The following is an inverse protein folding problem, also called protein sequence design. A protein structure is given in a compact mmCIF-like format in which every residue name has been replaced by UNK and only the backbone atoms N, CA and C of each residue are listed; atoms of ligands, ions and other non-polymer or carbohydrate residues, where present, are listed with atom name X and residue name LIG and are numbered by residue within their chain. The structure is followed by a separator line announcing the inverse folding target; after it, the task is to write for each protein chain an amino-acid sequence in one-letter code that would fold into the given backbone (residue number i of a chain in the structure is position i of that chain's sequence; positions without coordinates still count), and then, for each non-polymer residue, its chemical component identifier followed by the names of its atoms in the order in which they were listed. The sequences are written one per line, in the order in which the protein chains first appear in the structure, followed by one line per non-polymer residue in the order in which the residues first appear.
data_IF_600490815482
#
_entry.id   IF_600490815482
#
_cell.length_a   1.000
_cell.length_b   1.000
_cell.length_c   1.000
_cell.angle_alpha   90.00
_cell.angle_beta   90.00
_cell.angle_gamma   90.00
#
_symmetry.space_group_name_H-M   'P 1'
#
loop_
_entity.id
_entity.type
_entity.pdbx_description
1 polymer ?
#
# COMPACT_ATOMS: atom_id res chain seq x y z
N UNK A 1 -4.84 6.28 -33.03
CA UNK A 1 -5.25 5.23 -32.20
C UNK A 1 -6.80 5.56 -31.76
N UNK A 2 -8.30 4.86 -31.93
CA UNK A 2 -9.84 5.00 -31.31
C UNK A 2 -8.92 4.78 -29.75
N UNK A 3 -9.15 6.32 -29.45
CA UNK A 3 -8.39 6.22 -27.62
C UNK A 3 -10.10 5.79 -26.86
N UNK A 4 -11.02 5.31 -27.17
CA UNK A 4 -12.19 5.18 -27.05
C UNK A 4 -12.64 3.55 -26.85
N UNK A 5 -11.91 2.47 -27.26
CA UNK A 5 -11.99 1.24 -27.04
C UNK A 5 -11.61 0.71 -25.61
N UNK A 6 -12.54 -0.29 -25.17
CA UNK A 6 -12.60 -0.57 -24.08
C UNK A 6 -11.61 -2.35 -24.36
N UNK A 7 -10.41 -2.24 -23.70
CA UNK A 7 -9.34 -3.34 -24.58
C UNK A 7 -9.84 -4.30 -24.36
N UNK A 8 -9.73 -5.63 -25.00
CA UNK A 8 -9.64 -6.72 -24.73
C UNK A 8 -8.33 -7.37 -23.84
N UNK A 9 -8.52 -8.89 -23.31
CA UNK A 9 -7.80 -9.35 -22.28
C UNK A 9 -6.13 -9.36 -23.00
N UNK A 10 -5.69 -10.00 -24.16
CA UNK A 10 -4.55 -9.92 -24.84
C UNK A 10 -4.21 -8.69 -25.24
N UNK A 11 -4.87 -7.37 -25.39
CA UNK A 11 -3.84 -6.34 -25.28
C UNK A 11 -3.66 -5.61 -23.94
N UNK A 12 -4.14 -5.65 -22.69
CA UNK A 12 -4.15 -5.55 -21.06
C UNK A 12 -2.77 -6.14 -21.27
N UNK A 13 -2.56 -7.77 -21.35
CA UNK A 13 -1.39 -8.57 -21.43
C UNK A 13 0.09 -7.82 -22.13
N UNK A 14 -0.16 -7.33 -23.22
CA UNK A 14 0.52 -6.63 -24.36
C UNK A 14 1.19 -5.72 -23.83
N UNK A 15 0.24 -4.81 -22.88
CA UNK A 15 0.39 -3.71 -21.66
C UNK A 15 1.36 -3.81 -21.00
N UNK A 16 1.03 -4.55 -20.11
CA UNK A 16 1.79 -5.27 -19.46
C UNK A 16 3.69 -5.45 -19.75
N UNK A 17 3.51 -6.27 -20.84
CA UNK A 17 5.24 -6.34 -21.01
C UNK A 17 5.28 -5.16 -21.72
N UNK A 18 4.75 -4.50 -22.02
CA UNK A 18 5.20 -2.87 -22.78
C UNK A 18 5.64 -1.82 -21.82
N UNK A 19 4.69 -2.03 -20.60
CA UNK A 19 5.61 -0.94 -19.56
C UNK A 19 6.46 -1.69 -18.59
N UNK A 20 6.20 -2.92 -18.25
CA UNK A 20 6.79 -3.67 -17.15
C UNK A 20 8.44 -4.31 -17.45
N UNK A 21 8.24 -4.67 -19.11
CA UNK A 21 9.37 -5.41 -19.66
C UNK A 21 10.97 -4.32 -19.80
N UNK A 22 11.90 -5.25 -20.25
CA UNK A 22 13.03 -4.85 -19.95
C UNK A 22 13.05 -2.96 -20.65
N UNK A 23 13.03 -3.28 -22.49
CA UNK A 23 12.87 -2.01 -22.81
C UNK A 23 11.55 -0.65 -22.06
N UNK A 24 10.40 -1.18 -21.55
CA UNK A 24 9.52 -0.44 -21.06
C UNK A 24 10.14 0.19 -19.69
N UNK A 25 10.50 -0.83 -18.83
CA UNK A 25 11.20 -0.33 -17.51
C UNK A 25 12.65 0.75 -17.37
N UNK A 26 13.16 -0.17 -18.66
CA UNK A 26 14.36 1.48 -18.80
C UNK A 26 13.91 3.04 -19.78
N UNK A 27 12.72 2.98 -20.15
CA UNK A 27 11.95 4.14 -20.95
C UNK A 27 11.15 4.81 -19.67
N UNK A 28 10.55 4.17 -18.67
CA UNK A 28 9.56 4.65 -17.58
C UNK A 28 9.94 4.60 -16.60
N UNK A 29 10.34 3.80 -15.63
CA UNK A 29 11.23 3.82 -14.48
C UNK A 29 11.66 4.81 -13.74
N UNK A 30 11.40 5.89 -12.87
CA UNK A 30 11.85 7.03 -12.25
C UNK A 30 12.26 6.25 -11.03
N UNK A 31 12.14 5.28 -10.24
CA UNK A 31 12.48 4.39 -8.90
C UNK A 31 14.02 3.88 -8.77
N UNK A 32 14.34 3.80 -10.45
CA UNK A 32 15.75 3.63 -10.18
C UNK A 32 15.82 1.54 -9.87
N UNK A 33 14.58 1.17 -10.87
CA UNK A 33 14.32 -0.72 -11.02
C UNK A 33 13.62 -0.91 -10.08
N UNK A 34 12.65 -0.26 -9.10
CA UNK A 34 11.99 -0.59 -7.92
C UNK A 34 10.18 -0.94 -8.87
N UNK A 35 10.00 -0.57 -10.45
CA UNK A 35 9.66 -1.17 -10.92
C UNK A 35 9.09 -2.55 -12.07
N UNK A 36 10.77 -2.63 -12.14
CA UNK A 36 10.93 -4.32 -12.52
C UNK A 36 11.07 -5.09 -11.14
N UNK A 37 11.47 -4.77 -9.76
CA UNK A 37 11.35 -5.46 -8.89
C UNK A 37 9.87 -5.75 -8.53
N UNK A 38 9.30 -4.73 -8.59
CA UNK A 38 7.90 -5.49 -7.60
C UNK A 38 6.73 -5.92 -9.55
N UNK A 39 7.11 -5.14 -10.40
CA UNK A 39 5.94 -5.55 -11.48
C UNK A 39 6.63 -6.63 -12.54
N UNK A 40 8.16 -6.68 -12.59
CA UNK A 40 8.58 -7.27 -13.97
C UNK A 40 8.25 -8.65 -14.17
N UNK A 41 7.50 -9.70 -13.29
CA UNK A 41 7.44 -11.03 -13.74
C UNK A 41 5.88 -10.28 -14.66
N UNK A 42 5.46 -9.60 -14.45
CA UNK A 42 4.49 -9.27 -15.68
C UNK A 42 4.17 -9.23 -16.73
N UNK A 43 5.62 -9.30 -16.96
CA UNK A 43 6.29 -9.08 -18.45
C UNK A 43 6.12 -10.73 -19.14
N UNK A 44 5.60 -11.76 -18.10
CA UNK A 44 5.49 -12.94 -18.37
C UNK A 44 3.62 -13.04 -18.75
N UNK A 45 3.27 -14.27 -19.69
CA UNK A 45 1.74 -14.28 -19.92
C UNK A 45 0.99 -13.82 -18.96
N UNK A 46 1.26 -15.87 -18.23
CA UNK A 46 0.68 -16.36 -17.26
C UNK A 46 0.50 -15.43 -16.08
N UNK A 47 1.65 -14.67 -15.89
CA UNK A 47 1.64 -13.73 -14.44
C UNK A 47 0.85 -12.55 -14.53
N UNK A 48 0.76 -12.31 -15.21
CA UNK A 48 -0.28 -11.20 -16.30
C UNK A 48 -1.85 -11.85 -16.43
N UNK A 49 -1.98 -12.23 -17.15
CA UNK A 49 -3.22 -12.87 -16.31
C UNK A 49 -3.40 -13.16 -15.18
N UNK A 50 -2.78 -13.73 -14.53
CA UNK A 50 -3.23 -14.06 -13.07
C UNK A 50 -3.87 -12.79 -12.24
N UNK A 51 -2.47 -11.72 -12.33
CA UNK A 51 -2.92 -10.39 -12.06
C UNK A 51 -4.12 -9.66 -12.38
N UNK A 52 -4.49 -9.44 -13.34
CA UNK A 52 -5.42 -8.97 -13.93
C UNK A 52 -6.98 -10.03 -13.96
N UNK A 53 -6.62 -11.61 -13.40
CA UNK A 53 -7.57 -12.05 -12.70
C UNK A 53 -8.30 -11.51 -11.19
N UNK A 54 -6.53 -11.18 -10.82
CA UNK A 54 -6.92 -10.97 -9.34
C UNK A 54 -7.61 -9.64 -9.08
N UNK A 55 -7.42 -8.53 -9.94
CA UNK A 55 -7.95 -7.17 -10.01
C UNK A 55 -9.47 -7.37 -9.96
N UNK A 56 -10.10 -8.16 -10.45
CA UNK A 56 -11.40 -8.19 -11.14
C UNK A 56 -12.00 -9.63 -9.77
N UNK A 57 -10.99 -10.20 -9.45
CA UNK A 57 -11.73 -10.89 -8.10
C UNK A 57 -11.70 -10.21 -7.11
N UNK A 58 -10.74 -8.98 -6.85
CA UNK A 58 -10.94 -7.99 -5.77
C UNK A 58 -11.82 -7.08 -6.14
N UNK A 59 -11.77 -6.55 -7.02
CA UNK A 59 -12.94 -5.95 -7.12
C UNK A 59 -14.74 -6.17 -7.21
N UNK A 60 -14.39 -7.54 -7.43
CA UNK A 60 -15.74 -8.22 -7.70
C UNK A 60 -16.97 -7.75 -8.43
N UNK A 61 -16.51 -6.77 -9.82
CA UNK A 61 -16.94 -6.43 -11.06
C UNK A 61 -16.54 -7.27 -11.82
N UNK A 62 -18.04 -7.21 -12.58
CA UNK A 62 -17.42 -7.73 -14.50
C UNK A 62 -17.02 -6.31 -14.99
N UNK A 63 -16.35 -6.04 -16.35
CA UNK A 63 -16.11 -5.42 -17.16
C UNK A 63 -17.05 -4.36 -17.54
N UNK A 64 -18.34 -4.76 -17.58
CA UNK A 64 -19.60 -4.26 -18.17
C UNK A 64 -19.92 -3.32 -16.90
N UNK A 65 -19.53 -3.34 -16.07
CA UNK A 65 -19.90 -2.66 -14.42
C UNK A 65 -18.69 -2.00 -14.04
N UNK A 66 -17.98 -1.57 -14.95
CA UNK A 66 -16.74 -0.62 -14.67
C UNK A 66 -17.28 0.45 -15.52
N UNK A 67 -18.34 0.48 -16.63
CA UNK A 67 -18.68 1.80 -17.63
C UNK A 67 -19.33 2.83 -16.69
N UNK A 68 -18.73 3.83 -16.77
CA UNK A 68 -19.02 5.29 -16.28
C UNK A 68 -18.63 5.45 -14.92
N UNK A 69 -17.84 4.56 -14.38
CA UNK A 69 -17.28 4.88 -12.53
C UNK A 69 -16.08 5.20 -12.41
N UNK A 70 -16.27 5.87 -12.02
CA UNK A 70 -14.72 6.96 -11.42
C UNK A 70 -14.06 6.02 -10.52
N UNK A 71 -13.07 5.49 -10.87
CA UNK A 71 -12.00 4.56 -9.48
C UNK A 71 -11.03 5.49 -8.61
N UNK A 72 -11.19 5.61 -7.60
CA UNK A 72 -9.84 6.00 -6.50
C UNK A 72 -8.60 5.26 -6.62
N UNK A 73 -7.83 4.81 -6.76
CA UNK A 73 -6.31 3.69 -6.31
C UNK A 73 -5.63 4.95 -4.99
N UNK A 74 -5.86 4.36 -3.67
CA UNK A 74 -4.74 4.85 -2.82
C UNK A 74 -3.92 4.03 -2.27
N UNK A 75 -2.66 4.62 -2.38
CA UNK A 75 -1.31 4.30 -2.54
C UNK A 75 -0.90 3.38 -3.88
N UNK A 76 -1.63 3.95 -4.72
CA UNK A 76 -1.27 3.56 -5.89
C UNK A 76 -0.67 3.06 -6.39
N UNK A 77 0.87 3.43 -6.24
CA UNK A 77 2.33 3.10 -6.41
C UNK A 77 2.47 3.22 -7.53
N UNK A 78 2.63 2.09 -8.52
CA UNK A 78 2.99 2.71 -10.01
C UNK A 78 1.69 2.29 -10.69
N UNK A 79 0.71 2.13 -10.27
CA UNK A 79 -0.33 2.62 -11.05
C UNK A 79 -1.02 1.46 -12.01
N UNK A 80 -0.64 0.40 -11.97
CA UNK A 80 -1.40 -0.67 -12.80
C UNK A 80 -2.51 -1.49 -12.70
N UNK A 81 -2.92 -1.51 -11.02
CA UNK A 81 -4.40 -1.86 -11.00
C UNK A 81 -5.43 -1.05 -11.14
N UNK A 82 -5.01 0.30 -11.41
CA UNK A 82 -5.78 1.33 -11.78
C UNK A 82 -5.83 1.52 -13.41
N UNK A 83 -4.44 1.60 -13.17
CA UNK A 83 -4.86 1.88 -15.12
C UNK A 83 -5.20 0.82 -16.25
N UNK A 84 -5.17 -0.87 -15.14
CA UNK A 84 -6.30 -2.02 -15.86
C UNK A 84 -7.80 -1.86 -15.41
N UNK A 85 -8.08 -1.12 -14.46
CA UNK A 85 -9.71 -0.92 -14.62
C UNK A 85 -9.73 0.03 -15.88
N UNK A 86 -8.70 1.06 -15.85
CA UNK A 86 -9.30 1.96 -17.09
C UNK A 86 -9.59 1.16 -18.41
N UNK A 87 -8.22 0.22 -18.60
CA UNK A 87 -8.37 0.21 -19.85
C UNK A 87 -9.85 -1.39 -19.84
N UNK A 88 -10.30 -2.12 -18.73
CA UNK A 88 -11.28 -3.27 -18.74
C UNK A 88 -12.78 -1.81 -18.42
N UNK A 89 -12.65 -0.51 -19.08
CA UNK A 89 -14.05 0.13 -19.31
C UNK A 89 -14.24 0.82 -18.53
N UNK A 90 -13.66 1.53 -16.62
CA UNK A 90 -13.78 2.57 -16.09
C UNK A 90 -13.48 3.81 -16.79
N UNK A 91 -13.96 4.61 -16.41
CA UNK A 91 -14.55 5.91 -17.40
C UNK A 91 -13.39 6.56 -16.66
N UNK A 92 -12.85 6.67 -15.47
CA UNK A 92 -11.09 7.27 -15.41
C UNK A 92 -10.78 6.78 -13.95
N UNK A 93 -9.22 6.11 -13.80
CA UNK A 93 -8.89 6.17 -12.27
C UNK A 93 -7.94 7.19 -11.95
N UNK A 94 -8.33 7.77 -11.05
CA UNK A 94 -7.43 8.47 -10.00
C UNK A 94 -6.79 7.84 -8.81
N UNK A 95 -5.14 8.04 -9.47
CA UNK A 95 -3.93 7.49 -7.45
C UNK A 95 -3.50 8.59 -6.96
N UNK A 96 -3.17 8.23 -6.40
CA UNK A 96 -2.74 8.63 -5.11
C UNK A 96 -1.64 8.06 -4.54
N UNK A 97 -0.23 8.63 -4.18
CA UNK A 97 0.95 7.75 -4.01
C UNK A 97 2.02 9.30 -3.04
N UNK A 98 2.53 9.08 -2.18
CA UNK A 98 3.15 9.77 -1.39
C UNK A 98 4.75 9.80 -2.13
N UNK A 99 5.05 8.52 -2.90
CA UNK A 99 6.63 8.50 -3.33
C UNK A 99 6.92 9.06 -4.67
N UNK A 100 7.05 10.34 -5.34
CA UNK A 100 6.91 11.10 -6.28
C UNK A 100 7.88 10.38 -7.27
N UNK A 101 8.45 9.66 -7.47
CA UNK A 101 9.00 8.33 -8.04
C UNK A 101 8.20 7.52 -8.47
N UNK A 102 7.49 7.25 -8.30
CA UNK A 102 6.35 5.97 -8.50
C UNK A 102 5.07 6.45 -9.26
N UNK A 103 4.74 7.85 -8.96
CA UNK A 103 3.78 9.08 -9.71
C UNK A 103 4.32 9.29 -11.05
N UNK A 104 5.84 9.79 -10.96
CA UNK A 104 6.44 10.20 -11.97
C UNK A 104 6.48 9.04 -13.44
N UNK A 105 5.81 7.74 -12.72
CA UNK A 105 6.71 6.22 -13.97
C UNK A 105 5.25 6.44 -14.27
N UNK A 106 4.17 6.87 -13.50
CA UNK A 106 2.86 6.46 -14.13
C UNK A 106 2.74 7.80 -15.30
N UNK A 107 3.19 8.59 -14.59
CA UNK A 107 3.07 10.15 -15.80
C UNK A 107 3.72 9.87 -17.14
N UNK A 108 4.64 9.16 -17.01
CA UNK A 108 5.77 8.61 -18.10
C UNK A 108 5.44 7.89 -19.18
N UNK A 109 4.33 6.72 -18.74
CA UNK A 109 4.04 5.65 -19.27
C UNK A 109 2.26 5.63 -20.26
N UNK A 110 1.95 6.69 -19.14
CA UNK A 110 0.06 6.80 -19.29
C UNK A 110 0.14 7.46 -20.65
N UNK A 111 1.10 8.10 -21.23
CA UNK A 111 1.15 9.10 -22.65
C UNK A 111 1.27 8.11 -23.55
N UNK A 112 2.06 6.96 -23.68
CA UNK A 112 2.14 5.72 -24.43
C UNK A 112 1.48 4.75 -24.29
N UNK A 113 0.02 4.73 -23.83
CA UNK A 113 -1.26 3.55 -23.86
C UNK A 113 -2.36 4.37 -23.93
N UNK A 114 -3.31 3.40 -24.53
CA UNK A 114 -4.90 3.36 -24.54
C UNK A 114 -5.56 4.05 -23.84
N UNK A 115 -6.39 4.68 -23.49
CA UNK A 115 -7.43 5.49 -22.62
C UNK A 115 -6.60 5.94 -21.68
N UNK A 116 -4.95 6.50 -21.14
CA UNK A 116 -3.85 7.01 -21.01
C UNK A 116 -4.52 8.48 -20.21
N UNK A 117 -5.28 9.08 -20.79
CA UNK A 117 -5.81 10.10 -20.17
C UNK A 117 -6.89 10.46 -19.74
N UNK A 118 -7.57 9.15 -19.44
CA UNK A 118 -8.25 8.77 -18.42
C UNK A 118 -7.62 8.34 -16.96
N UNK A 119 -6.43 8.30 -16.95
CA UNK A 119 -5.31 8.13 -15.72
C UNK A 119 -4.63 9.32 -15.14
N UNK A 120 -5.31 9.59 -14.30
CA UNK A 120 -4.65 10.56 -13.48
C UNK A 120 -3.73 10.03 -12.14
N UNK A 121 -2.83 10.55 -11.67
CA UNK A 121 -1.86 10.87 -10.40
C UNK A 121 -1.23 12.14 -9.90
N UNK A 122 -1.62 11.60 -8.51
CA UNK A 122 -0.96 12.66 -7.98
C UNK A 122 -0.26 12.33 -6.55
N UNK A 123 0.76 13.30 -6.30
CA UNK A 123 1.93 13.35 -4.79
C UNK A 123 0.91 13.64 -3.57
N UNK A 124 0.68 12.92 -2.98
CA UNK A 124 -0.15 13.00 -1.55
C UNK A 124 -0.30 12.37 -0.75
N UNK A 125 -0.72 12.45 0.65
CA UNK A 125 -1.31 11.54 1.15
C UNK A 125 -2.42 11.43 1.55
N UNK A 126 -2.57 10.08 1.84
CA UNK A 126 -3.99 9.08 2.35
C UNK A 126 -5.17 10.01 2.83
N UNK A 127 -4.42 10.60 3.79
CA UNK A 127 -5.25 11.34 5.35
C UNK A 127 -5.83 12.90 4.74
N UNK A 128 -5.15 13.18 3.66
CA UNK A 128 -5.64 14.67 2.88
C UNK A 128 -5.62 14.61 1.58
N UNK A 129 -6.90 13.72 1.32
CA UNK A 129 -6.92 14.00 -0.38
C UNK A 129 -7.03 15.14 -1.14
N UNK A 130 -6.96 15.95 -2.19
CA UNK A 130 -7.39 17.15 -3.10
C UNK A 130 -8.28 16.14 -4.10
N UNK A 131 -9.28 15.58 -3.47
CA UNK A 131 -10.22 15.48 -4.37
C UNK A 131 -11.85 15.50 -3.56
N UNK A 132 -12.41 16.23 -4.33
CA UNK A 132 -14.22 16.55 -3.75
C UNK A 132 -14.57 15.29 -2.98
N UNK A 133 -15.39 16.09 -2.04
CA UNK A 133 -16.70 14.95 -1.50
C UNK A 133 -17.56 14.08 -2.99
N UNK A 134 -17.92 13.15 -2.38
CA UNK A 134 -18.77 11.99 -3.11
C UNK A 134 -18.49 12.50 -4.90
N UNK A 135 -17.50 12.10 -4.90
CA UNK A 135 -16.69 12.31 -5.96
C UNK A 135 -16.81 10.58 -6.89
N UNK A 136 -16.09 9.59 -6.31
CA UNK A 136 -15.65 8.41 -6.96
C UNK A 136 -16.86 7.45 -6.74
N UNK A 137 -17.03 6.37 -7.34
CA UNK A 137 -18.08 5.24 -7.47
C UNK A 137 -17.21 4.06 -6.17
N UNK A 138 -16.01 4.43 -6.51
CA UNK A 138 -15.05 2.82 -6.36
C UNK A 138 -13.63 3.32 -5.66
N UNK A 139 -13.37 3.02 -4.48
CA UNK A 139 -12.03 3.45 -4.07
C UNK A 139 -11.89 1.94 -3.38
N UNK A 140 -9.99 1.53 -3.95
CA UNK A 140 -9.37 0.78 -3.33
C UNK A 140 -8.33 1.55 -2.79
N UNK A 141 -7.27 -0.08 -1.89
CA UNK A 141 -6.51 0.27 -0.96
C UNK A 141 -5.80 -1.60 -1.07
N UNK A 142 -4.60 -1.78 -1.86
CA UNK A 142 -4.74 -2.46 -2.27
C UNK A 142 -3.17 -3.31 -1.37
N UNK A 143 -2.71 -4.05 -0.99
CA UNK A 143 -1.31 -4.22 0.16
C UNK A 143 -0.42 -3.01 0.38
N UNK A 144 -1.27 -1.89 0.71
CA UNK A 144 -1.15 -0.61 1.34
C UNK A 144 -1.19 0.37 2.59
N UNK A 145 -2.44 -0.55 2.55
CA UNK A 145 -3.23 0.07 4.62
C UNK A 145 -2.61 -0.33 5.84
N UNK A 146 -1.53 -1.23 5.65
CA UNK A 146 -0.55 -1.63 6.30
C UNK A 146 1.24 -0.24 6.74
N UNK A 147 1.58 0.22 5.43
CA UNK A 147 2.34 1.13 5.10
C UNK A 147 1.72 2.65 6.11
N UNK A 148 0.71 2.70 6.06
CA UNK A 148 0.10 4.08 6.62
C UNK A 148 0.31 4.12 7.86
N UNK A 149 0.87 5.32 8.15
CA UNK A 149 1.19 5.82 9.74
C UNK A 149 -0.34 6.61 10.34
N UNK A 150 -1.83 7.09 9.37
CA UNK A 150 -2.85 6.87 9.77
C UNK A 150 -3.85 6.44 9.32
N UNK A 151 -4.09 4.67 9.26
CA UNK A 151 -5.16 4.12 8.44
C UNK A 151 -6.40 4.78 8.76
N UNK A 152 -6.86 5.04 9.93
CA UNK A 152 -7.67 5.89 10.23
C UNK A 152 -8.38 7.14 9.11
N UNK A 153 -7.39 8.29 9.08
CA UNK A 153 -7.11 9.35 8.52
C UNK A 153 -7.88 8.94 6.91
N UNK A 154 -7.08 7.98 6.36
CA UNK A 154 -7.32 7.21 5.22
C UNK A 154 -8.52 7.09 4.33
N UNK A 155 -8.73 6.42 5.88
CA UNK A 155 -10.57 5.43 5.65
C UNK A 155 -11.53 6.48 5.85
N UNK A 156 -11.36 7.79 7.00
CA UNK A 156 -12.10 8.63 6.53
C UNK A 156 -12.29 9.46 5.74
N UNK A 157 -10.60 10.04 4.94
CA UNK A 157 -10.63 10.62 3.59
C UNK A 157 -11.37 9.85 2.75
N UNK A 158 -11.24 8.48 2.16
CA UNK A 158 -11.87 7.65 1.35
C UNK A 158 -13.60 7.77 1.93
N UNK A 159 -13.92 7.92 2.67
CA UNK A 159 -14.86 8.05 2.95
C UNK A 159 -16.01 9.15 3.02
N UNK A 160 -14.92 9.96 2.73
CA UNK A 160 -15.74 11.34 2.37
C UNK A 160 -15.31 11.71 0.61
N UNK A 161 -14.75 11.13 0.03
CA UNK A 161 -14.50 11.53 -1.52
C UNK A 161 -15.53 10.17 -1.79
N UNK A 162 -16.03 9.29 -1.48
CA UNK A 162 -16.87 8.10 -2.22
C UNK A 162 -18.08 8.70 -2.40
N UNK A 163 -18.73 8.42 -3.36
CA UNK A 163 -20.47 8.67 -3.25
C UNK A 163 -20.97 8.05 -2.28
N UNK A 164 -22.34 8.54 -1.84
CA UNK A 164 -23.42 7.64 -1.30
C UNK A 164 -23.61 6.51 -1.93
N UNK A 165 -23.66 4.87 -1.38
CA UNK A 165 -23.40 3.42 -2.37
C UNK A 165 -21.93 3.62 -2.78
N UNK A 166 -21.33 4.28 -2.95
CA UNK A 166 -20.04 3.76 -3.17
C UNK A 166 -19.39 2.52 -2.34
N UNK A 167 -18.27 1.91 -3.02
CA UNK A 167 -17.73 0.70 -2.56
C UNK A 167 -16.15 1.34 -2.31
N UNK A 168 -15.82 0.80 -1.42
CA UNK A 168 -14.45 0.63 -0.96
C UNK A 168 -13.77 -0.67 -0.90
N UNK A 169 -12.31 -0.39 -1.08
CA UNK A 169 -12.45 -2.38 -1.15
C UNK A 169 -10.82 -2.21 -0.91
N UNK A 170 -10.45 -2.82 0.27
CA UNK A 170 -9.11 -3.15 1.21
C UNK A 170 -8.66 -4.26 0.91
N UNK A 171 -7.29 -4.58 0.77
CA UNK A 171 -6.86 -6.28 0.64
C UNK A 171 -6.02 -6.05 1.14
N UNK A 172 -5.27 -6.89 2.37
CA UNK A 172 -3.93 -6.72 2.80
C UNK A 172 -3.80 -7.79 3.51
N UNK A 173 -2.21 -8.42 2.79
CA UNK A 173 -1.79 -9.71 3.83
C UNK A 173 -1.64 -9.29 5.26
N UNK A 174 -1.14 -8.38 6.11
CA UNK A 174 -0.77 -8.10 7.77
C UNK A 174 -1.42 -7.86 8.52
N UNK A 175 -2.60 -9.22 8.52
CA UNK A 175 -3.26 -9.67 9.52
C UNK A 175 -3.01 -9.99 11.11
N UNK A 176 -3.24 -8.73 11.83
CA UNK A 176 -2.82 -8.66 12.90
C UNK A 176 -4.02 -9.88 13.84
N UNK A 177 -4.80 -10.28 13.55
CA UNK A 177 -5.62 -11.14 14.11
C UNK A 177 -4.70 -12.82 14.41
N UNK A 178 -3.76 -12.83 13.33
CA UNK A 178 -3.25 -14.26 12.99
C UNK A 178 -1.54 -13.93 13.84
N UNK A 179 -1.85 -14.99 14.86
CA UNK A 179 -0.77 -14.85 15.67
C UNK A 179 1.11 -15.33 15.04
N UNK A 180 1.22 -16.22 13.72
CA UNK A 180 2.03 -16.57 12.97
C UNK A 180 1.94 -15.14 12.27
N UNK A 181 1.35 -14.33 11.28
CA UNK A 181 1.59 -13.51 11.05
C UNK A 181 2.06 -11.98 11.83
N UNK A 182 1.88 -12.43 13.40
CA UNK A 182 2.61 -10.83 14.26
C UNK A 182 3.74 -11.41 14.89
N UNK A 183 4.14 -12.65 14.60
CA UNK A 183 5.67 -13.01 15.00
C UNK A 183 6.48 -13.02 13.99
N UNK A 184 5.92 -13.17 12.72
CA UNK A 184 6.80 -12.87 11.50
C UNK A 184 7.10 -11.33 11.33
N UNK A 185 5.71 -10.39 11.53
CA UNK A 185 6.23 -8.96 11.26
C UNK A 185 6.93 -8.75 12.49
N UNK A 186 6.93 -8.82 13.63
CA UNK A 186 7.99 -8.44 14.60
C UNK A 186 9.72 -9.19 14.69
N UNK A 187 9.68 -10.22 13.98
CA UNK A 187 11.11 -10.41 13.88
C UNK A 187 11.49 -9.37 12.65
N UNK A 188 10.66 -8.96 11.55
CA UNK A 188 10.99 -8.18 10.36
C UNK A 188 11.31 -6.74 11.22
N UNK A 189 10.62 -6.07 12.05
CA UNK A 189 10.18 -4.59 13.02
C UNK A 189 11.73 -5.03 13.53
N UNK A 190 12.02 -6.02 14.53
CA UNK A 190 13.31 -5.97 15.26
C UNK A 190 14.76 -6.20 14.20
N UNK A 191 14.48 -6.69 12.95
CA UNK A 191 15.52 -6.77 12.04
C UNK A 191 15.66 -5.53 11.60
N UNK A 192 14.82 -4.49 11.11
CA UNK A 192 15.00 -3.38 10.42
C UNK A 192 15.44 -2.17 11.39
N UNK A 193 14.78 -2.35 12.38
CA UNK A 193 15.55 -1.36 13.64
C UNK A 193 16.66 -1.71 14.13
N UNK A 194 17.45 -2.56 14.29
CA UNK A 194 18.13 -3.27 15.28
C UNK A 194 19.23 -4.05 14.29
N UNK A 195 18.82 -3.98 13.57
CA UNK A 195 19.82 -5.08 12.93
C UNK A 195 20.16 -6.88 12.99
N UNK A 196 21.18 -7.69 12.88
CA UNK A 196 21.85 -6.92 11.87
C UNK A 196 21.55 -6.74 10.37
N UNK A 197 22.32 -6.14 9.39
CA UNK A 197 21.83 -6.34 7.89
C UNK A 197 21.66 -7.86 7.49
N UNK A 198 20.62 -8.01 6.63
CA UNK A 198 20.56 -9.30 5.96
C UNK A 198 19.79 -9.72 4.55
N UNK A 199 20.10 -10.43 3.70
CA UNK A 199 19.45 -10.38 2.39
C UNK A 199 18.19 -10.80 2.34
N UNK A 200 17.56 -11.49 3.34
CA UNK A 200 16.62 -12.05 3.36
C UNK A 200 15.87 -12.27 4.89
N UNK A 201 14.69 -11.74 4.94
CA UNK A 201 13.68 -12.10 6.51
C UNK A 201 12.61 -11.83 6.28
N UNK A 202 11.89 -13.24 5.90
CA UNK A 202 10.62 -13.48 5.63
C UNK A 202 9.74 -12.56 4.65
N UNK A 203 11.09 -12.56 3.14
CA UNK A 203 11.23 -12.32 2.06
C UNK A 203 11.70 -10.58 2.01
N UNK A 204 11.55 -10.07 3.30
CA UNK A 204 12.27 -8.62 3.30
C UNK A 204 13.84 -8.13 3.19
N UNK A 205 14.85 -7.39 2.93
CA UNK A 205 15.76 -7.33 2.66
C UNK A 205 16.09 -6.06 3.74
N UNK A 206 17.47 -5.92 4.61
CA UNK A 206 17.30 -4.85 5.42
C UNK A 206 19.27 -4.57 5.10
N UNK A 207 19.13 -3.61 4.24
CA UNK A 207 20.52 -3.06 4.02
C UNK A 207 21.30 -2.46 5.15
N UNK A 208 20.65 -1.50 6.09
CA UNK A 208 21.02 -0.29 6.53
C UNK A 208 19.56 -0.31 7.67
N UNK A 209 19.99 -1.01 9.28
CA UNK A 209 19.46 -0.67 10.17
C UNK A 209 18.25 0.88 10.25
N UNK A 210 17.84 0.94 10.75
CA UNK A 210 16.90 2.24 11.05
C UNK A 210 18.03 3.18 12.45
N UNK A 211 17.78 2.19 12.98
CA UNK A 211 18.98 3.04 14.34
C UNK A 211 20.00 3.66 13.92
N UNK A 212 20.87 2.81 12.60
CA UNK A 212 22.22 3.33 11.59
C UNK A 212 21.85 4.52 11.04
N UNK A 213 20.60 4.38 10.43
CA UNK A 213 19.89 5.28 9.42
C UNK A 213 19.79 7.02 10.58
N UNK A 214 19.11 6.66 11.46
CA UNK A 214 18.85 8.20 12.05
C UNK A 214 20.31 8.70 12.99
N UNK A 215 21.33 7.24 13.40
CA UNK A 215 22.80 7.68 13.59
C UNK A 215 23.09 8.40 12.00
N UNK A 216 23.56 8.28 11.28
CA UNK A 216 23.66 8.81 9.69
C UNK A 216 23.07 10.52 10.00
N UNK A 217 21.88 10.31 9.89
CA UNK A 217 20.97 11.44 9.76
C UNK A 217 21.47 12.89 10.88
N UNK A 218 21.71 12.11 12.23
CA UNK A 218 22.11 12.88 13.28
C UNK A 218 23.33 13.41 12.94
N UNK A 219 24.69 12.72 13.00
CA UNK A 219 25.84 13.06 12.79
C UNK A 219 26.09 14.10 11.40
N UNK A 220 25.17 13.57 10.19
CA UNK A 220 24.79 14.76 8.92
C UNK A 220 24.73 15.95 9.55
N UNK A 221 23.79 16.32 10.15
CA UNK A 221 22.93 17.42 10.29
C UNK A 221 23.71 18.09 11.58
N UNK A 222 24.36 17.57 12.51
CA UNK A 222 25.19 18.02 13.99
C UNK A 222 26.32 17.20 14.11
N UNK A 223 27.52 18.16 13.11
CA UNK A 223 28.28 17.26 13.14
C UNK A 223 29.59 17.67 14.40
N UNK A 224 29.22 18.53 15.04
CA UNK A 224 29.69 18.85 16.51
C UNK A 224 29.06 18.21 17.63
N UNK A 225 28.26 17.28 17.59
CA UNK A 225 27.69 16.60 18.47
C UNK A 225 29.12 14.74 18.53
N UNK A 226 29.59 14.70 20.12
CA UNK A 226 30.03 13.77 20.35
C UNK A 226 29.64 12.24 19.84
N UNK A 227 30.35 10.84 19.25
CA UNK A 227 29.78 10.11 18.74
C UNK A 227 28.91 9.20 19.90
N UNK A 228 29.30 8.98 21.53
CA UNK A 228 27.92 8.75 22.03
C UNK A 228 26.85 9.28 22.01
N UNK A 229 27.03 10.77 22.25
CA UNK A 229 26.02 11.27 21.79
C UNK A 229 24.82 11.49 21.20
N UNK A 230 25.21 11.13 19.65
CA UNK A 230 24.79 10.57 18.54
C UNK A 230 24.26 9.33 18.74
N UNK A 231 24.80 8.34 19.01
CA UNK A 231 24.65 7.12 19.12
C UNK A 231 23.39 6.81 20.36
N UNK A 232 23.53 7.92 21.37
CA UNK A 232 21.87 7.45 22.15
C UNK A 232 20.71 8.54 21.86
N UNK A 233 21.29 9.43 20.83
CA UNK A 233 20.11 10.08 20.16
C UNK A 233 19.65 9.34 19.60
N UNK A 234 20.40 8.31 18.58
CA UNK A 234 19.64 7.58 17.41
C UNK A 234 18.58 6.28 18.48
N UNK A 235 19.09 6.16 19.05
CA UNK A 235 18.35 4.94 19.46
C UNK A 235 16.92 5.58 20.73
N UNK A 236 17.30 6.88 21.04
CA UNK A 236 16.16 7.46 21.82
C UNK A 236 15.04 8.37 20.42
N UNK A 237 15.17 8.00 19.15
CA UNK A 237 14.23 8.58 18.43
C UNK A 237 13.38 7.51 17.17
N UNK A 238 13.44 6.08 17.68
CA UNK A 238 12.84 5.07 17.33
C UNK A 238 11.78 5.41 16.36
N UNK A 239 10.73 6.43 16.49
CA UNK A 239 9.53 6.38 16.16
C UNK A 239 9.55 7.66 15.39
N UNK A 240 10.47 8.30 14.96
CA UNK A 240 10.23 9.68 14.11
C UNK A 240 10.81 9.36 12.81
N UNK A 241 10.54 10.41 11.84
CA UNK A 241 10.91 10.54 10.76
C UNK A 241 11.91 11.25 10.78
N UNK A 242 12.52 11.37 9.56
CA UNK A 242 14.04 12.84 9.73
C UNK A 242 13.41 14.17 9.76
N UNK A 243 12.12 14.75 9.85
CA UNK A 243 12.33 15.67 10.16
C UNK A 243 11.86 16.10 11.68
N UNK A 244 11.05 15.20 12.37
CA UNK A 244 11.08 15.06 13.69
C UNK A 244 12.50 14.76 14.57
N UNK A 245 13.26 13.81 14.28
CA UNK A 245 14.26 13.32 14.42
C UNK A 245 15.37 14.90 14.75
N UNK A 246 15.36 15.58 13.62
CA UNK A 246 16.18 16.87 14.00
C UNK A 246 15.68 17.39 14.65
N UNK A 247 13.77 18.41 14.68
CA UNK A 247 13.75 18.87 15.61
C UNK A 247 13.81 18.39 17.13
N UNK A 248 13.82 17.04 17.57
CA UNK A 248 14.27 16.01 19.02
C UNK A 248 15.62 16.73 19.20
N UNK A 249 16.27 16.58 18.08
CA UNK A 249 17.88 16.73 18.68
C UNK A 249 18.33 18.36 18.73
N UNK A 250 17.03 19.03 18.04
CA UNK A 250 17.37 20.15 18.02
C UNK A 250 17.20 20.78 19.82
N UNK A 251 16.15 20.43 20.34
CA UNK A 251 15.70 20.57 21.22
C UNK A 251 16.00 19.67 22.65
N UNK A 252 17.01 18.85 22.80
CA UNK A 252 18.28 18.21 23.32
C UNK A 252 19.18 19.28 23.06
N UNK A 253 19.41 20.31 22.35
CA UNK A 253 20.91 20.99 22.46
C UNK A 253 20.44 22.22 22.99
N UNK A 254 19.01 22.71 23.04
CA UNK A 254 18.70 23.80 23.64
C UNK A 254 18.29 23.61 25.45
N UNK A 255 17.83 22.18 25.43
CA UNK A 255 17.67 22.32 26.87
C UNK A 255 18.26 20.74 27.65
N UNK A 256 18.99 20.20 27.19
CA UNK A 256 19.44 19.39 27.61
C UNK A 256 18.65 17.74 27.89
N UNK A 257 17.44 17.87 26.88
CA UNK A 257 16.38 17.01 27.29
C UNK A 257 16.31 15.76 26.26
N UNK A 258 16.40 14.59 26.65
CA UNK A 258 16.31 13.50 25.21
C UNK A 258 15.02 13.28 25.10
N UNK A 259 15.07 12.92 23.73
CA UNK A 259 13.97 12.69 22.95
C UNK A 259 12.74 11.68 23.45
N UNK A 260 12.99 11.11 24.36
CA UNK A 260 12.86 9.67 24.83
C UNK A 260 11.55 8.77 24.09
N UNK A 261 11.76 8.90 22.92
CA UNK A 261 10.88 7.32 22.22
C UNK A 261 12.20 6.50 21.60
N UNK A 262 12.85 5.27 22.69
CA UNK A 262 13.33 4.32 22.29
C UNK A 262 12.65 3.11 21.40
N UNK A 263 13.04 2.56 21.05
CA UNK A 263 12.40 1.70 20.57
C UNK A 263 12.31 0.24 21.05
N UNK A 264 10.64 -0.08 21.13
CA UNK A 264 10.00 -0.92 21.78
C UNK A 264 9.25 -2.62 20.79
N UNK A 265 10.06 -3.49 21.21
CA UNK A 265 9.65 -4.22 20.64
C UNK A 265 8.68 -5.08 20.43
N UNK A 266 7.88 -5.66 19.43
CA UNK A 266 6.51 -5.47 19.09
C UNK A 266 6.06 -4.56 18.28
N UNK A 267 6.21 -3.38 18.25
CA UNK A 267 5.61 -2.05 17.77
C UNK A 267 6.41 -2.03 16.45
N UNK A 268 5.83 -1.52 15.22
CA UNK A 268 6.40 -1.22 14.08
C UNK A 268 7.06 -0.13 13.89
N UNK A 269 8.34 -0.10 13.38
CA UNK A 269 8.86 1.09 13.50
C UNK A 269 8.72 1.85 12.55
N UNK A 270 9.02 2.84 12.35
CA UNK A 270 9.09 3.95 11.68
C UNK A 270 10.43 4.62 10.68
N UNK A 271 10.36 4.04 8.96
CA UNK A 271 11.21 4.14 8.46
C UNK A 271 11.60 6.26 8.12
N UNK A 272 13.12 5.97 9.00
CA UNK A 272 13.50 7.24 9.43
C UNK A 272 13.76 8.55 7.82
N UNK A 273 13.81 7.80 6.71
CA UNK A 273 13.90 9.16 6.28
C UNK A 273 12.79 9.49 5.32
N UNK A 274 11.54 8.17 5.29
CA UNK A 274 10.15 8.97 4.65
C UNK A 274 8.85 9.04 5.48
N UNK A 275 9.15 8.18 6.56
CA UNK A 275 8.30 8.48 7.58
C UNK A 275 7.23 7.63 7.60
N UNK A 276 7.19 6.56 7.04
CA UNK A 276 6.64 5.00 7.03
C UNK A 276 7.00 4.20 7.60
N UNK A 277 5.56 3.24 7.85
CA UNK A 277 6.05 1.97 8.32
C UNK A 277 5.93 1.34 7.64
N UNK A 278 7.06 0.58 7.60
CA UNK A 278 7.51 -0.96 6.77
C UNK A 278 6.57 -1.77 6.19
N UNK A 279 5.58 -2.27 7.55
CA UNK A 279 4.33 -3.03 7.36
C UNK A 279 3.94 -3.06 8.63
N UNK A 280 2.88 -2.42 8.88
CA UNK A 280 2.44 -2.50 10.31
C UNK A 280 1.23 -3.74 10.07
N UNK A 281 0.83 -4.23 11.45
CA UNK A 281 -0.46 -5.17 11.40
C UNK A 281 -1.43 -4.55 11.59
N UNK A 282 -2.29 -5.24 10.81
CA UNK A 282 -3.90 -4.26 10.83
C UNK A 282 -4.87 -5.22 11.72
N UNK A 283 -5.52 -5.31 12.57
CA UNK A 283 -6.64 -5.74 13.19
C UNK A 283 -7.57 -5.50 12.34
N UNK A 284 -8.37 -6.74 11.30
CA UNK A 284 -9.67 -6.73 10.45
C UNK A 284 -10.70 -6.49 11.18
N UNK A 285 -10.58 -6.78 12.69
CA UNK A 285 -11.96 -6.93 13.15
C UNK A 285 -12.42 -5.90 13.87
N UNK A 286 -11.26 -5.06 14.74
CA UNK A 286 -11.35 -3.71 15.11
C UNK A 286 -11.37 -2.58 13.71
N UNK A 287 -10.77 -2.68 12.83
CA UNK A 287 -10.85 -1.91 11.44
C UNK A 287 -12.30 -2.33 10.75
N UNK A 288 -12.75 -3.36 10.91
CA UNK A 288 -14.48 -3.63 10.61
C UNK A 288 -15.62 -2.66 11.59
N UNK A 289 -15.28 -2.75 12.89
CA UNK A 289 -16.19 -1.95 14.01
C UNK A 289 -15.82 -0.12 13.67
N UNK A 290 -14.31 0.37 13.77
CA UNK A 290 -14.50 1.73 13.03
C UNK A 290 -14.79 2.06 11.72
N UNK A 291 -14.73 1.24 10.69
CA UNK A 291 -15.51 1.37 9.13
C UNK A 291 -16.94 1.43 9.56
N UNK A 292 -17.68 0.58 10.06
CA UNK A 292 -18.97 0.80 10.59
C UNK A 292 -19.56 1.71 11.48
N UNK A 293 -18.45 1.82 12.61
CA UNK A 293 -18.75 3.63 13.05
C UNK A 293 -18.93 4.81 12.43
N UNK A 294 -17.97 4.86 11.17
CA UNK A 294 -17.47 5.96 10.47
C UNK A 294 -18.74 6.12 9.59
N UNK A 295 -20.16 5.21 8.98
CA UNK A 295 -20.17 5.66 8.34
C UNK A 295 -20.39 3.93 6.94
N UNK A 296 -19.85 3.05 6.79
CA UNK A 296 -19.83 2.09 5.92
C UNK A 296 -20.02 1.01 6.11
N UNK A 297 -21.23 0.51 5.65
CA UNK A 297 -21.88 -1.33 5.41
C UNK A 297 -20.88 -1.99 4.98
N UNK A 298 -20.04 -2.81 6.22
CA UNK A 298 -18.60 -4.00 5.76
C UNK A 298 -18.98 -5.04 5.85
N UNK A 299 -18.03 -5.50 4.42
CA UNK A 299 -18.38 -7.21 4.59
C UNK A 299 -16.98 -7.30 4.69
N UNK A 300 -16.33 -8.20 5.59
CA UNK A 300 -15.02 -8.61 5.85
C UNK A 300 -14.82 -10.59 6.14
N UNK A 301 -13.65 -10.99 4.96
CA UNK A 301 -13.47 -12.04 4.95
C UNK A 301 -12.11 -12.51 5.01
N UNK A 302 -11.60 -13.20 5.52
CA UNK A 302 -9.98 -14.06 5.93
C UNK A 302 -9.70 -14.28 4.26
N UNK A 303 -8.52 -14.05 3.96
CA UNK A 303 -8.02 -14.23 2.88
C UNK A 303 -6.57 -15.41 2.93
N UNK A 304 -6.69 -16.18 1.99
CA UNK A 304 -5.68 -17.25 2.11
C UNK A 304 -4.87 -18.05 0.31
N UNK A 305 -4.82 -16.04 -0.07
CA UNK A 305 -4.74 -16.36 -1.18
C UNK A 305 -5.39 -16.61 -2.24
N UNK A 306 -4.43 -16.70 -3.25
CA UNK A 306 -5.36 -17.29 -4.31
C UNK A 306 -6.10 -16.81 -5.69
N UNK A 307 -6.60 -15.19 -5.34
CA UNK A 307 -7.20 -14.40 -6.12
C UNK A 307 -6.49 -14.52 -7.80
N UNK A 308 -5.08 -15.00 -7.70
CA UNK A 308 -4.13 -14.81 -9.04
C UNK A 308 -4.59 -16.06 -9.28
N UNK A 309 -4.76 -17.77 -8.70
CA UNK A 309 -4.63 -18.70 -8.87
C UNK A 309 -5.11 -19.37 -9.15
N UNK A 310 -7.05 -18.72 -9.25
CA UNK A 310 -8.04 -19.38 -9.83
C UNK A 310 -8.66 -20.52 -9.20
N UNK A 311 -9.78 -21.06 -9.54
CA UNK A 311 -10.40 -22.31 -9.37
C UNK A 311 -10.19 -22.74 -8.01
N UNK A 312 -9.39 -24.06 -7.29
CA UNK A 312 -9.42 -24.68 -6.17
C UNK A 312 -9.42 -23.38 -5.11
N UNK A 313 -8.47 -22.89 -5.28
CA UNK A 313 -8.53 -21.83 -3.69
C UNK A 313 -9.01 -20.63 -3.52
N UNK A 314 -9.94 -20.73 -5.09
CA UNK A 314 -10.81 -19.50 -4.19
C UNK A 314 -12.09 -20.50 -3.97
N UNK A 315 -12.40 -21.41 -4.39
CA UNK A 315 -13.30 -22.12 -4.22
C UNK A 315 -13.24 -22.56 -2.34
N UNK A 316 -11.78 -22.89 -1.85
CA UNK A 316 -11.34 -23.19 -0.70
C UNK A 316 -11.91 -21.98 0.01
N UNK A 317 -10.86 -21.04 -0.30
CA UNK A 317 -11.72 -19.27 0.44
C UNK A 317 -13.20 -19.15 0.78
N UNK A 318 -14.38 -19.33 -0.10
CA UNK A 318 -15.23 -19.70 -0.26
C UNK A 318 -16.02 -20.00 0.56
N UNK A 319 -15.50 -21.58 0.73
CA UNK A 319 -16.10 -22.57 1.47
C UNK A 319 -15.43 -21.96 3.02
N UNK A 320 -14.23 -21.80 3.34
CA UNK A 320 -14.17 -20.79 4.77
C UNK A 320 -14.96 -20.16 5.00
N UNK A 321 -14.82 -18.89 4.03
CA UNK A 321 -15.59 -17.79 4.69
C UNK A 321 -17.41 -18.14 4.99
N UNK A 322 -17.44 -18.74 4.09
CA UNK A 322 -19.35 -19.68 4.35
C UNK A 322 -19.49 -20.40 5.97
N UNK A 323 -18.65 -21.40 6.14
CA UNK A 323 -18.48 -22.31 7.17
C UNK A 323 -18.12 -22.00 8.40
N UNK A 324 -16.93 -21.20 8.21
CA UNK A 324 -15.98 -20.59 9.76
C UNK A 324 -16.27 -19.07 9.79
N UNK A 325 -16.64 -19.28 11.30
CA UNK A 325 -16.78 -17.59 11.57
C UNK A 325 -15.61 -17.09 10.99
N UNK A 326 -15.97 -16.07 11.07
CA UNK A 326 -14.66 -15.03 10.22
C UNK A 326 -13.50 -14.58 11.18
N UNK A 327 -13.96 -14.56 12.96
CA UNK A 327 -13.09 -14.23 13.40
C UNK A 327 -12.23 -15.95 13.84
N UNK A 328 -12.44 -16.81 13.67
CA UNK A 328 -11.57 -17.64 13.74
C UNK A 328 -10.94 -18.21 12.81
N UNK A 329 -11.50 -17.95 11.19
CA UNK A 329 -10.68 -18.13 10.20
C UNK A 329 -9.49 -16.80 9.92
N UNK A 330 -9.64 -15.66 10.67
CA UNK A 330 -8.79 -14.46 10.20
C UNK A 330 -7.42 -15.30 11.30
N UNK A 331 -7.82 -16.27 12.25
CA UNK A 331 -6.45 -16.55 12.98
C UNK A 331 -5.72 -17.36 12.47
N UNK A 332 -5.87 -17.52 11.25
CA UNK A 332 -5.23 -18.71 10.37
C UNK A 332 -4.94 -17.97 9.07
N UNK A 333 -5.54 -17.51 8.63
CA UNK A 333 -5.13 -16.70 7.33
C UNK A 333 -3.97 -15.65 7.28
N UNK A 334 -3.17 -15.62 6.34
CA UNK A 334 -2.12 -14.49 6.23
C UNK A 334 -2.83 -13.02 5.90
N UNK A 335 -3.81 -13.90 4.97
CA UNK A 335 -4.03 -11.76 4.90
C UNK A 335 -6.03 -11.74 5.10
N UNK A 336 -6.11 -10.45 5.14
CA UNK A 336 -7.83 -10.57 4.69
C UNK A 336 -8.30 -8.89 3.44
N UNK A 337 -10.13 -9.28 3.48
CA UNK A 337 -10.54 -8.47 2.34
C UNK A 337 -11.59 -7.60 3.34
N UNK A 338 -11.38 -6.49 2.50
CA UNK A 338 -13.07 -5.71 3.05
C UNK A 338 -13.92 -5.23 1.71
N UNK A 339 -14.95 -5.14 2.04
CA UNK A 339 -15.72 -4.61 0.81
C UNK A 339 -16.93 -4.01 1.59
N UNK A 340 -16.52 -2.61 1.89
CA UNK A 340 -17.26 -1.67 2.39
C UNK A 340 -18.00 -0.36 1.59
N UNK A 341 -19.22 -0.46 1.76
CA UNK A 341 -20.03 0.35 1.06
C UNK A 341 -20.72 1.59 1.77
N UNK A 342 -20.20 2.92 1.15
CA UNK A 342 -20.58 3.93 2.07
C UNK A 342 -21.82 4.35 2.55
N UNK A 343 -22.77 4.29 3.32
CA UNK A 343 -24.42 4.78 3.42
C UNK A 343 -24.25 5.42 2.81
N UNK A 344 -25.86 5.56 2.07
CA UNK A 344 -27.03 7.23 2.09
C UNK A 344 -26.98 7.61 3.46
N UNK A 345 -26.85 9.19 2.90
CA UNK A 345 -27.31 9.63 4.05
C UNK A 345 -29.22 10.16 4.03
#
# INVERSE_FOLDING_TARGET
MDNAAILGKDQILDLYTRIVGEQGAAKYDRTRGWLRQYHGKLADRRAGERYLRSILNTVRLKPEQLAGKRVLDVGCGFGLTMSSLVWLGADSAHGIDMYRQMVDTVEAYKRDVPRGDRIEVTVGRANAMPYPDDYFDIALTTEALSHFIDPLGCIRETLRVLKPGGMYVITDDNNGANPAVVRENQEVWDRFELGPPTDDIHGHRVKVPYVEKRRRIIAARFPDLEPPVVDRLAQDTAFMDKSAIIEAVERFRAAGVMPGSPYVPGRCPVEPEDGQYIENLIDPLALRKDMEAMGFDVHLEAYFGGASRGGILKAVNGLINRTVPTALALRVSPGFRIWARKRGG
#
